data_IF_955937154061
#
_entry.id   IF_955937154061
#
_cell.length_a   1.000
_cell.length_b   1.000
_cell.length_c   1.000
_cell.angle_alpha   90.00
_cell.angle_beta   90.00
_cell.angle_gamma   90.00
#
_symmetry.space_group_name_H-M   'P 1'
#
loop_
_entity.id
_entity.type
_entity.pdbx_description
1 polymer ?
#
# COMPACT_ATOMS: atom_id res chain seq x y z
N UNK A 1 -0.32 20.49 13.57
CA UNK A 1 1.03 19.56 13.22
C UNK A 1 1.70 19.58 14.62
N UNK A 2 2.45 18.14 14.75
CA UNK A 2 3.07 18.70 16.20
C UNK A 2 4.94 18.33 16.12
N UNK A 3 5.43 19.05 17.21
CA UNK A 3 6.46 19.02 17.04
C UNK A 3 7.71 17.67 17.35
N UNK A 4 8.50 17.36 16.60
CA UNK A 4 9.10 15.99 16.23
C UNK A 4 9.94 15.53 17.56
N UNK A 5 10.22 16.80 18.49
CA UNK A 5 10.98 16.42 19.88
C UNK A 5 10.02 16.53 21.12
N UNK A 6 9.32 17.28 20.94
CA UNK A 6 8.09 17.38 22.23
C UNK A 6 6.71 17.14 22.35
N UNK A 7 6.38 16.74 20.95
CA UNK A 7 4.77 16.58 20.78
C UNK A 7 3.81 17.77 20.60
N UNK A 8 4.62 18.80 21.19
CA UNK A 8 3.48 20.24 21.20
C UNK A 8 3.29 20.63 19.89
N UNK A 9 1.62 21.37 19.97
CA UNK A 9 1.35 22.03 18.27
C UNK A 9 2.27 22.81 18.27
N UNK A 10 2.89 23.23 17.06
CA UNK A 10 3.34 23.79 15.83
C UNK A 10 2.26 24.90 15.64
N UNK A 11 2.95 25.63 15.53
CA UNK A 11 2.23 27.06 14.96
C UNK A 11 3.03 27.74 13.39
N UNK A 12 2.93 28.92 13.12
CA UNK A 12 3.67 29.21 11.83
C UNK A 12 5.56 29.49 12.30
N UNK A 13 5.61 29.66 13.37
CA UNK A 13 6.90 30.21 13.70
C UNK A 13 7.70 28.75 12.95
N UNK A 14 9.29 29.18 12.95
CA UNK A 14 10.32 27.88 12.51
C UNK A 14 11.18 27.52 13.69
N UNK A 15 10.58 27.91 15.08
CA UNK A 15 10.41 26.94 15.94
C UNK A 15 9.56 26.72 17.32
N UNK A 16 9.78 25.68 17.89
CA UNK A 16 8.63 25.38 18.54
C UNK A 16 8.40 26.05 20.03
N UNK A 17 7.04 26.61 19.92
CA UNK A 17 6.55 27.01 21.58
C UNK A 17 7.33 26.35 22.82
N UNK A 18 7.47 25.28 22.67
CA UNK A 18 7.14 24.73 23.70
C UNK A 18 8.38 23.82 24.32
N UNK A 19 9.71 23.69 23.44
CA UNK A 19 10.91 22.85 23.48
C UNK A 19 12.05 24.12 22.77
N UNK A 20 11.83 24.76 22.37
CA UNK A 20 12.71 25.96 21.42
C UNK A 20 13.80 25.12 20.25
N UNK A 21 13.11 24.06 19.76
CA UNK A 21 13.61 22.86 18.91
C UNK A 21 13.31 23.74 17.56
N UNK A 22 14.41 23.89 16.44
CA UNK A 22 14.20 24.22 15.34
C UNK A 22 13.31 22.97 14.36
N UNK A 23 12.67 23.87 13.87
CA UNK A 23 11.43 23.35 13.51
C UNK A 23 11.24 23.50 11.58
N UNK A 24 11.87 24.45 11.40
CA UNK A 24 12.13 24.62 10.33
C UNK A 24 11.91 23.45 8.92
N UNK A 25 12.83 22.47 9.12
CA UNK A 25 13.37 21.55 7.98
C UNK A 25 12.39 20.74 8.30
N UNK A 26 11.95 20.33 9.84
CA UNK A 26 10.67 19.18 10.01
C UNK A 26 9.25 19.66 8.82
N UNK A 27 9.21 21.02 9.06
CA UNK A 27 8.20 21.25 8.95
C UNK A 27 7.78 21.26 7.21
N UNK A 28 8.88 21.38 6.45
CA UNK A 28 8.96 21.55 5.29
C UNK A 28 8.94 19.47 4.65
N UNK A 29 9.51 19.25 5.04
CA UNK A 29 9.63 17.42 4.99
C UNK A 29 8.16 16.97 5.00
N UNK A 30 7.63 17.46 6.34
CA UNK A 30 6.14 17.24 6.52
C UNK A 30 5.14 17.69 5.44
N UNK A 31 5.46 18.85 4.86
CA UNK A 31 4.79 19.72 2.88
C UNK A 31 4.98 19.08 2.25
N UNK A 32 6.43 18.43 1.71
CA UNK A 32 6.98 17.49 0.54
C UNK A 32 6.01 16.56 0.88
N UNK A 33 6.19 15.73 2.00
CA UNK A 33 4.99 14.52 2.41
C UNK A 33 3.15 14.72 1.77
N UNK A 34 2.66 15.81 2.10
CA UNK A 34 1.40 16.14 2.53
C UNK A 34 1.43 16.07 0.62
N UNK A 35 2.37 16.88 -0.14
CA UNK A 35 2.12 17.32 -1.28
C UNK A 35 2.25 16.06 -2.27
N UNK A 36 3.51 15.13 -1.99
CA UNK A 36 3.26 13.53 -2.57
C UNK A 36 2.11 12.88 -2.20
N UNK A 37 1.27 12.98 -1.58
CA UNK A 37 -0.10 12.49 -0.50
C UNK A 37 -1.08 12.68 -1.65
N UNK A 38 -1.27 14.28 -1.91
CA UNK A 38 -2.31 14.84 -2.89
C UNK A 38 -1.74 14.26 -4.03
N UNK A 39 -0.55 14.08 -4.48
CA UNK A 39 -0.32 14.09 -6.10
C UNK A 39 -0.45 12.36 -6.28
N UNK A 40 -0.42 11.60 -5.23
CA UNK A 40 -0.73 10.38 -5.25
C UNK A 40 -2.29 10.22 -4.54
N UNK A 41 -3.03 10.79 -4.43
CA UNK A 41 -4.41 10.73 -4.51
C UNK A 41 -5.02 11.39 -5.82
N UNK A 42 -4.58 12.40 -6.09
CA UNK A 42 -4.90 12.52 -8.14
C UNK A 42 -5.02 11.49 -8.91
N UNK A 43 -3.56 10.54 -8.83
CA UNK A 43 -3.27 9.72 -9.56
C UNK A 43 -4.80 8.55 -9.34
N UNK A 44 -4.65 8.32 -7.64
CA UNK A 44 -5.69 7.41 -7.52
C UNK A 44 -6.96 7.28 -8.30
N UNK A 45 -7.41 8.48 -7.89
CA UNK A 45 -8.70 9.11 -8.69
C UNK A 45 -8.63 8.92 -9.95
N UNK A 46 -8.06 9.26 -11.28
CA UNK A 46 -7.51 9.13 -12.45
C UNK A 46 -7.07 7.42 -12.60
N UNK A 47 -7.27 6.30 -11.78
CA UNK A 47 -7.40 5.14 -12.09
C UNK A 47 -5.70 4.97 -12.42
N UNK A 48 -4.38 5.62 -11.95
CA UNK A 48 -3.33 5.96 -12.26
C UNK A 48 -2.97 4.62 -10.99
N UNK A 49 -3.11 3.71 -11.02
CA UNK A 49 -2.99 3.01 -9.44
C UNK A 49 -1.23 2.81 -9.43
N UNK A 50 -0.73 2.59 -10.26
CA UNK A 50 1.16 2.48 -10.11
C UNK A 50 1.35 3.95 -9.70
N UNK A 51 1.32 5.17 -10.38
CA UNK A 51 1.73 6.45 -10.23
C UNK A 51 1.13 6.44 -8.70
N UNK A 52 -0.23 6.58 -7.84
CA UNK A 52 -0.74 6.67 -6.94
C UNK A 52 0.44 5.89 -6.50
N UNK A 53 0.92 4.44 -6.35
CA UNK A 53 2.12 3.61 -5.40
C UNK A 53 3.43 4.34 -5.37
N UNK A 54 3.96 5.09 -6.28
CA UNK A 54 4.87 5.48 -5.95
C UNK A 54 4.77 7.02 -5.52
N UNK A 55 4.24 7.69 -5.94
CA UNK A 55 4.02 8.93 -5.04
C UNK A 55 3.63 8.70 -3.37
N UNK A 56 3.01 7.70 -3.50
CA UNK A 56 2.06 7.36 -2.13
C UNK A 56 3.52 6.99 -0.98
N UNK A 57 4.27 6.24 -1.40
CA UNK A 57 5.65 5.36 -1.20
C UNK A 57 6.78 6.71 -0.91
N UNK A 58 6.61 7.52 -2.01
CA UNK A 58 7.49 8.78 -2.08
C UNK A 58 6.94 9.62 -0.76
N UNK A 59 5.85 9.89 -0.52
CA UNK A 59 5.15 10.29 0.91
C UNK A 59 5.29 9.46 1.95
N UNK A 60 5.55 8.41 2.31
CA UNK A 60 6.31 8.06 3.24
C UNK A 60 7.54 7.79 3.56
N UNK A 61 8.41 7.69 2.64
CA UNK A 61 9.66 8.17 2.68
C UNK A 61 9.76 9.57 3.30
N UNK A 62 9.76 10.72 3.02
CA UNK A 62 10.05 11.52 3.65
C UNK A 62 8.92 11.74 5.16
N UNK A 63 7.91 11.36 5.36
CA UNK A 63 7.22 11.37 6.66
C UNK A 63 6.38 9.82 6.94
N UNK A 64 7.15 8.60 7.69
CA UNK A 64 6.79 7.30 8.23
C UNK A 64 5.36 7.61 8.53
N UNK A 65 4.99 8.67 9.58
CA UNK A 65 4.11 8.79 10.57
C UNK A 65 2.73 9.65 9.42
N UNK A 66 2.68 9.46 8.05
CA UNK A 66 2.06 9.98 7.51
C UNK A 66 0.79 9.16 7.18
N UNK A 67 -0.32 8.80 8.55
CA UNK A 67 -0.92 8.17 8.30
C UNK A 67 -2.13 7.92 7.07
N UNK A 68 -2.66 9.10 6.74
CA UNK A 68 -3.48 9.24 5.55
C UNK A 68 -2.55 9.10 3.85
N UNK A 69 -1.26 9.25 3.90
CA UNK A 69 -0.49 8.35 2.99
C UNK A 69 -0.60 6.73 2.81
N UNK A 70 -0.46 6.18 4.02
CA UNK A 70 0.12 4.90 4.22
C UNK A 70 -1.72 4.30 4.46
N UNK A 71 -3.10 5.00 4.60
CA UNK A 71 -4.23 4.50 4.41
C UNK A 71 -4.95 4.51 3.10
N UNK A 72 -4.24 5.28 2.22
CA UNK A 72 -4.31 4.98 0.75
C UNK A 72 -3.59 4.53 0.50
N UNK A 73 -2.44 4.16 0.49
CA UNK A 73 -1.68 3.52 -0.11
C UNK A 73 -2.37 1.31 -0.17
N UNK A 74 -2.81 1.53 0.97
CA UNK A 74 -3.40 0.48 1.46
C UNK A 74 -4.58 0.21 0.63
N UNK A 75 -5.78 1.28 0.45
CA UNK A 75 -6.49 1.07 -0.39
C UNK A 75 -6.31 1.05 -2.18
N UNK A 76 -5.15 1.18 -2.76
CA UNK A 76 -4.75 1.43 -3.84
C UNK A 76 -3.76 -0.43 -4.02
N UNK A 77 -3.60 -0.65 -3.15
CA UNK A 77 -2.90 -1.83 -3.62
C UNK A 77 -4.24 -2.88 -3.28
N UNK A 78 -5.30 -2.49 -2.74
CA UNK A 78 -6.25 -3.45 -2.47
C UNK A 78 -6.91 -3.75 -3.86
N UNK A 79 -6.95 -2.27 -4.33
CA UNK A 79 -7.84 -2.11 -5.97
C UNK A 79 -7.01 -2.89 -6.80
N UNK A 80 -5.51 -2.94 -6.68
CA UNK A 80 -4.65 -3.80 -7.47
C UNK A 80 -4.69 -4.94 -7.09
N UNK A 81 -5.66 -5.91 -6.07
CA UNK A 81 -5.82 -6.97 -5.91
C UNK A 81 -4.27 -7.35 -5.16
N UNK A 82 -3.31 -6.54 -4.72
CA UNK A 82 -2.53 -6.78 -3.71
C UNK A 82 -2.57 -6.84 -2.20
N UNK A 83 -3.92 -7.21 -1.70
CA UNK A 83 -4.64 -7.62 -0.49
C UNK A 83 -3.17 -7.89 0.60
N UNK A 84 -1.90 -8.67 0.41
CA UNK A 84 -1.37 -8.78 1.23
C UNK A 84 -0.47 -7.90 2.10
N UNK A 85 -0.27 -6.95 1.01
CA UNK A 85 0.19 -5.64 1.14
C UNK A 85 -0.82 -4.84 1.71
N UNK A 86 -1.65 -4.68 1.32
CA UNK A 86 -2.68 -3.62 1.43
C UNK A 86 -3.19 -3.93 3.08
N UNK A 87 -3.41 -5.09 3.71
CA UNK A 87 -3.74 -5.79 5.25
C UNK A 87 -2.34 -5.05 5.95
N UNK A 88 -0.83 -4.82 5.33
CA UNK A 88 0.01 -4.93 6.04
C UNK A 88 0.08 -3.42 6.25
N UNK A 89 0.33 -2.12 5.09
CA UNK A 89 -0.20 -0.68 5.54
C UNK A 89 -1.20 -0.79 5.98
N UNK A 90 -2.63 -1.03 5.98
CA UNK A 90 -3.15 -1.05 7.22
C UNK A 90 -3.10 -1.87 8.62
N UNK A 91 -2.40 -2.60 9.12
CA UNK A 91 -2.06 -2.75 10.04
C UNK A 91 -0.70 -2.23 10.66
N UNK A 92 0.05 -1.25 10.10
CA UNK A 92 1.24 -0.69 10.92
C UNK A 92 0.09 0.66 10.63
N UNK A 93 -0.78 1.31 10.07
CA UNK A 93 -1.44 2.23 10.55
C UNK A 93 -2.18 2.38 11.39
N UNK A 94 -2.83 1.42 11.63
CA UNK A 94 -3.75 0.99 13.09
C UNK A 94 -2.95 0.87 14.13
N UNK A 95 -1.83 0.51 14.14
CA UNK A 95 -0.16 0.41 15.24
C UNK A 95 0.17 1.99 15.92
N UNK A 96 0.33 2.72 14.64
CA UNK A 96 1.11 4.33 14.68
C UNK A 96 -0.28 4.64 15.37
N UNK A 97 -1.60 4.86 15.31
CA UNK A 97 -3.15 5.30 15.58
C UNK A 97 -3.92 4.59 15.94
N UNK A 98 -4.37 3.73 16.81
CA UNK A 98 -5.26 3.00 17.51
C UNK A 98 -6.86 3.75 17.41
N UNK A 99 -7.12 4.78 17.69
CA UNK A 99 -8.49 5.48 17.82
C UNK A 99 -8.61 5.88 16.73
N UNK A 100 -10.03 6.62 15.56
CA UNK A 100 -10.52 7.17 14.88
C UNK A 100 -9.35 7.03 13.67
N UNK A 101 -9.08 5.51 13.22
CA UNK A 101 -8.01 5.14 11.74
C UNK A 101 -9.64 5.10 11.29
N UNK A 102 -9.66 4.86 9.69
CA UNK A 102 -10.13 4.19 8.85
C UNK A 102 -9.79 2.89 9.02
N UNK A 103 -8.45 2.25 8.46
CA UNK A 103 -7.69 1.23 8.76
C UNK A 103 -8.66 0.33 9.73
N UNK A 104 -8.91 0.66 10.86
CA UNK A 104 -9.81 -0.69 11.06
C UNK A 104 -11.30 -0.92 10.81
N UNK A 105 -11.88 -0.22 9.99
CA UNK A 105 -12.95 -0.46 9.14
C UNK A 105 -12.66 -1.54 8.19
N UNK A 106 -11.59 -1.23 7.54
CA UNK A 106 -10.84 -2.20 6.29
C UNK A 106 -10.17 -3.05 6.92
N UNK A 107 -9.97 -3.74 8.00
CA UNK A 107 -9.10 -4.58 8.72
C UNK A 107 -10.68 -5.49 8.96
N UNK A 108 -11.86 -4.62 9.59
CA UNK A 108 -12.82 -5.49 10.18
C UNK A 108 -13.59 -6.08 9.16
N UNK A 109 -13.80 -5.34 8.47
CA UNK A 109 -14.64 -5.31 6.86
C UNK A 109 -13.79 -6.87 6.17
N UNK A 110 -12.01 -7.20 5.93
CA UNK A 110 -12.07 -8.29 5.36
C UNK A 110 -12.11 -9.33 6.81
N UNK A 111 -11.97 -9.07 7.66
CA UNK A 111 -11.92 -10.40 9.08
C UNK A 111 -13.21 -11.03 8.73
N UNK A 112 -14.26 -10.41 8.75
CA UNK A 112 -15.96 -10.48 8.48
C UNK A 112 -15.84 -11.42 7.65
N UNK A 113 -15.23 -11.95 6.29
CA UNK A 113 -15.75 -13.03 5.15
C UNK A 113 -14.35 -13.66 5.62
N UNK A 114 -14.66 -14.80 5.99
CA UNK A 114 -13.52 -16.09 6.23
C UNK A 114 -13.45 -16.58 4.92
N UNK A 115 -14.08 -16.74 3.91
CA UNK A 115 -14.16 -17.04 2.62
C UNK A 115 -13.87 -16.11 1.67
N UNK A 116 -12.97 -15.01 1.92
CA UNK A 116 -12.33 -13.83 1.36
C UNK A 116 -11.31 -14.08 2.06
N UNK A 117 -10.49 -14.22 3.03
CA UNK A 117 -9.37 -14.88 3.69
C UNK A 117 -8.97 -16.18 2.83
N UNK A 118 -9.78 -17.06 3.00
CA UNK A 118 -9.54 -18.68 2.60
C UNK A 118 -9.33 -18.16 0.63
N UNK A 119 -10.20 -16.95 -0.14
CA UNK A 119 -10.16 -17.15 -1.52
C UNK A 119 -7.99 -16.32 -1.42
N UNK A 120 -8.09 -15.27 -0.40
CA UNK A 120 -6.87 -14.81 -0.67
C UNK A 120 -5.40 -15.66 -0.40
N UNK A 121 -5.69 -16.77 0.35
CA UNK A 121 -4.40 -17.78 1.23
C UNK A 121 -4.52 -18.10 0.09
N UNK A 122 -5.84 -18.82 -1.12
CA UNK A 122 -5.18 -19.59 -2.03
C UNK A 122 -4.35 -19.25 -3.25
N UNK A 123 -5.14 -17.68 -3.74
CA UNK A 123 -4.39 -17.06 -4.45
C UNK A 123 -2.87 -17.25 -4.08
N UNK A 124 -2.01 -16.60 -3.21
CA UNK A 124 -1.28 -16.18 -2.55
C UNK A 124 -0.46 -17.68 -3.17
N UNK A 125 -0.83 -18.90 -2.63
CA UNK A 125 -0.36 -20.38 -2.55
C UNK A 125 0.08 -20.31 -4.04
N UNK A 126 -0.85 -20.35 -5.03
CA UNK A 126 -0.99 -20.67 -6.52
C UNK A 126 -0.33 -19.46 -6.95
N UNK A 127 -0.26 -18.05 -6.62
CA UNK A 127 0.77 -17.24 -7.55
C UNK A 127 2.41 -17.93 -6.82
N UNK A 128 2.89 -18.12 -5.91
CA UNK A 128 4.35 -18.00 -5.45
C UNK A 128 3.79 -19.82 -6.03
N UNK A 129 3.25 -20.78 -6.26
CA UNK A 129 3.83 -21.89 -7.33
C UNK A 129 4.00 -21.61 -8.65
N UNK A 130 3.32 -20.92 -9.20
CA UNK A 130 3.60 -20.57 -10.36
C UNK A 130 4.93 -19.83 -10.79
N UNK A 131 5.25 -18.96 -9.62
CA UNK A 131 6.90 -18.45 -9.70
C UNK A 131 7.70 -19.58 -9.53
N UNK A 132 7.53 -20.94 -9.00
CA UNK A 132 8.59 -21.69 -8.60
C UNK A 132 8.57 -22.44 -10.23
N UNK A 133 7.77 -22.73 -10.61
CA UNK A 133 7.02 -23.42 -11.94
C UNK A 133 7.81 -22.60 -13.26
N UNK A 134 7.73 -20.95 -13.27
CA UNK A 134 8.64 -20.44 -13.58
C UNK A 134 10.25 -20.23 -13.71
N UNK A 135 11.04 -20.49 -12.53
CA UNK A 135 12.25 -20.70 -12.38
C UNK A 135 12.81 -21.98 -12.55
N UNK A 136 11.91 -23.43 -12.79
CA UNK A 136 12.62 -24.64 -13.26
C UNK A 136 12.19 -24.71 -14.67
N UNK A 137 11.86 -23.40 -15.47
CA UNK A 137 11.53 -23.60 -16.76
C UNK A 137 10.29 -24.05 -17.30
N UNK A 138 9.48 -24.80 -16.83
CA UNK A 138 8.28 -25.41 -16.59
C UNK A 138 6.99 -24.38 -17.03
N UNK A 139 6.90 -23.68 -18.49
CA UNK A 139 6.44 -22.63 -18.72
C UNK A 139 4.36 -23.23 -18.72
N UNK A 140 4.56 -23.99 -19.08
CA UNK A 140 2.81 -24.69 -19.42
C UNK A 140 2.02 -24.55 -17.99
N UNK A 141 3.20 -25.09 -17.02
CA UNK A 141 2.60 -24.90 -15.43
C UNK A 141 2.34 -24.03 -14.66
N UNK A 142 2.93 -23.36 -15.22
CA UNK A 142 3.08 -21.78 -14.81
C UNK A 142 1.57 -21.09 -15.21
N UNK A 143 1.54 -21.53 -16.74
CA UNK A 143 0.60 -20.79 -17.35
C UNK A 143 -0.44 -21.15 -16.96
N UNK A 144 -0.73 -22.64 -16.25
CA UNK A 144 -1.84 -23.56 -16.05
C UNK A 144 -2.50 -22.80 -14.51
N UNK A 145 -1.28 -22.40 -13.50
CA UNK A 145 -1.70 -21.77 -12.34
C UNK A 145 -2.08 -20.30 -12.32
N UNK A 146 -1.44 -19.80 -13.05
CA UNK A 146 -1.48 -18.50 -13.10
C UNK A 146 -2.99 -18.15 -13.77
N UNK A 147 -3.66 -18.73 -14.57
CA UNK A 147 -5.10 -18.71 -15.17
C UNK A 147 -5.87 -18.89 -14.30
N UNK A 148 -5.46 -19.95 -13.00
CA UNK A 148 -6.08 -20.10 -11.93
C UNK A 148 -6.09 -19.64 -10.78
N UNK A 149 -4.77 -18.59 -10.60
CA UNK A 149 -4.72 -17.29 -9.69
C UNK A 149 -5.56 -16.53 -10.37
N UNK A 150 -5.49 -15.72 -11.85
CA UNK A 150 -6.66 -14.72 -11.79
C UNK A 150 -8.08 -15.34 -12.01
N UNK A 151 -8.46 -16.41 -11.83
CA UNK A 151 -10.30 -16.58 -11.53
C UNK A 151 -10.09 -16.86 -10.37
N UNK A 152 -8.94 -16.24 -9.48
CA UNK A 152 -9.84 -15.92 -8.24
C UNK A 152 -9.59 -14.83 -7.52
N UNK A 153 -8.71 -14.10 -8.47
CA UNK A 153 -8.45 -12.40 -8.35
C UNK A 153 -8.03 -12.05 -9.39
N UNK A 154 -9.06 -11.66 -10.16
CA UNK A 154 -9.11 -11.09 -11.32
C UNK A 154 -8.57 -9.25 -11.45
N UNK A 155 -8.66 -9.36 -10.30
CA UNK A 155 -8.00 -7.53 -10.20
C UNK A 155 -6.15 -7.72 -9.68
N UNK A 156 -5.62 -8.89 -10.10
CA UNK A 156 -4.05 -8.49 -9.41
C UNK A 156 -3.57 -8.89 -10.65
N UNK A 157 -3.05 -7.31 -10.64
CA UNK A 157 -2.19 -6.85 -11.53
C UNK A 157 -1.29 -7.48 -12.35
N UNK A 158 -0.14 -7.45 -10.93
CA UNK A 158 0.74 -8.46 -11.21
C UNK A 158 0.89 -10.09 -11.81
N UNK A 159 -0.81 -10.69 -11.50
CA UNK A 159 -0.55 -11.77 -12.10
C UNK A 159 -0.97 -11.90 -13.70
N UNK A 160 -1.58 -10.85 -13.95
CA UNK A 160 -2.02 -10.23 -15.45
C UNK A 160 -0.26 -10.05 -16.32
N UNK A 161 0.35 -9.35 -15.47
CA UNK A 161 1.90 -9.18 -15.93
C UNK A 161 2.98 -10.31 -16.24
N UNK A 162 2.63 -11.32 -15.46
CA UNK A 162 3.26 -12.43 -15.48
C UNK A 162 2.80 -13.14 -16.40
N UNK A 163 1.46 -13.55 -16.56
CA UNK A 163 0.63 -13.70 -17.67
C UNK A 163 1.34 -13.38 -18.95
N UNK A 164 1.54 -12.55 -19.11
CA UNK A 164 1.81 -11.62 -20.53
C UNK A 164 2.90 -12.26 -20.52
N UNK A 165 4.22 -12.48 -19.53
CA UNK A 165 4.82 -12.09 -20.24
C UNK A 165 5.99 -14.08 -20.05
N UNK A 166 4.74 -14.90 -19.90
CA UNK A 166 4.46 -16.35 -19.83
C UNK A 166 4.54 -16.41 -21.15
N UNK A 167 3.30 -16.10 -21.54
CA UNK A 167 2.88 -15.67 -23.43
C UNK A 167 3.91 -15.43 -24.14
N UNK A 168 4.51 -14.61 -24.21
CA UNK A 168 5.73 -13.74 -25.08
C UNK A 168 7.06 -14.79 -25.13
N UNK A 169 6.97 -16.11 -23.99
CA UNK A 169 8.31 -17.24 -23.90
C UNK A 169 8.18 -17.60 -24.57
N UNK A 170 6.55 -18.41 -24.98
CA UNK A 170 6.44 -19.52 -25.90
C UNK A 170 6.43 -19.32 -27.29
#
# INVERSE_FOLDING_TARGET
MNCYYCGAHLDSMGTCPSCEADVRVWKKIVSISNKLYNDGLECAQARDLTGAVEYLKMSLRYNKMNIQARNLLGLVYFEMGEIVKALSEWIISKSMQGEDNPANDYLTDIQKSSARLDTMSQTVKKFNQSLTYCKEGNTDLALIQMKKVLALNPKLVKGHQLLALLYMKE
#
